data_IF_046302558845
#
_entry.id   IF_046302558845
#
_cell.length_a   1.000
_cell.length_b   1.000
_cell.length_c   1.000
_cell.angle_alpha   90.00
_cell.angle_beta   90.00
_cell.angle_gamma   90.00
#
_symmetry.space_group_name_H-M   'P 1'
#
loop_
_entity.id
_entity.type
_entity.pdbx_description
1 polymer ?
#
# COMPACT_ATOMS: atom_id res chain seq x y z
N UNK A 1 -0.67 23.70 13.51
CA UNK A 1 0.27 23.71 12.85
C UNK A 1 0.87 22.85 12.30
N UNK A 2 0.82 22.73 10.68
CA UNK A 2 1.12 21.41 9.90
C UNK A 2 2.62 22.06 9.65
N UNK A 3 3.09 20.33 10.17
CA UNK A 3 4.39 19.92 9.92
C UNK A 3 4.99 20.50 8.21
N UNK A 4 5.10 21.63 8.40
CA UNK A 4 5.80 21.98 6.56
C UNK A 4 6.77 21.55 5.88
N UNK A 5 7.79 20.76 6.76
CA UNK A 5 9.21 20.64 5.91
C UNK A 5 9.50 19.01 5.79
N UNK A 6 8.56 17.92 5.91
CA UNK A 6 9.18 16.62 6.03
C UNK A 6 9.23 16.00 4.44
N UNK A 7 10.79 15.57 4.40
CA UNK A 7 11.12 15.43 3.11
C UNK A 7 10.15 14.07 2.60
N UNK A 8 10.51 13.80 0.96
CA UNK A 8 8.89 12.91 1.08
C UNK A 8 9.40 11.56 1.60
N UNK A 9 10.69 10.80 1.52
CA UNK A 9 11.04 10.03 1.98
C UNK A 9 10.11 9.67 3.71
N UNK A 10 10.69 10.61 4.36
CA UNK A 10 9.80 10.73 6.08
C UNK A 10 8.77 10.18 6.22
N UNK A 11 7.72 11.24 5.13
CA UNK A 11 6.63 11.01 4.93
C UNK A 11 5.92 9.96 4.24
N UNK A 12 6.48 9.44 3.71
CA UNK A 12 6.32 7.85 2.65
C UNK A 12 6.54 6.81 3.78
N UNK A 13 7.56 6.58 4.89
CA UNK A 13 7.62 5.86 6.26
C UNK A 13 6.71 6.36 7.05
N UNK A 14 6.13 7.58 7.25
CA UNK A 14 4.90 7.90 8.14
C UNK A 14 3.08 7.43 7.52
N UNK A 15 3.22 7.25 6.69
CA UNK A 15 2.00 6.89 5.57
C UNK A 15 2.45 5.69 5.58
N UNK A 16 2.85 4.57 5.83
CA UNK A 16 3.14 3.37 5.25
C UNK A 16 2.64 2.61 6.91
N UNK A 17 3.42 3.41 8.01
CA UNK A 17 3.19 2.91 9.28
C UNK A 17 1.91 3.17 9.70
N UNK A 18 1.05 4.00 8.95
CA UNK A 18 -0.46 4.15 9.70
C UNK A 18 -1.10 3.29 8.72
N UNK A 19 -0.67 3.05 7.52
CA UNK A 19 -1.78 1.89 6.55
C UNK A 19 -1.39 0.77 7.18
N UNK A 20 -0.05 0.44 8.28
CA UNK A 20 0.13 -1.21 8.50
C UNK A 20 -0.66 -1.21 9.88
N UNK A 21 -0.49 0.28 10.28
CA UNK A 21 -1.50 -0.36 11.79
C UNK A 21 -3.04 0.06 11.51
N UNK A 22 -3.48 0.59 10.46
CA UNK A 22 -5.12 0.93 9.89
C UNK A 22 -5.04 -0.80 9.36
N UNK A 23 -4.14 -1.73 8.87
CA UNK A 23 -4.50 -3.33 8.86
C UNK A 23 -4.80 -4.18 9.40
N UNK A 24 -3.64 -3.75 10.53
CA UNK A 24 -3.48 -4.72 11.59
C UNK A 24 -4.52 -4.77 12.97
N UNK A 25 -5.27 -3.34 12.74
CA UNK A 25 -6.40 -3.40 13.51
C UNK A 25 -7.92 -3.79 12.71
N UNK A 26 -8.03 -3.78 11.08
CA UNK A 26 -9.31 -4.49 10.65
C UNK A 26 -8.85 -5.92 11.03
N UNK A 27 -7.62 -6.45 10.55
CA UNK A 27 -7.71 -8.17 11.07
C UNK A 27 -7.63 -9.00 12.39
N UNK A 28 -7.51 -7.63 13.53
CA UNK A 28 -7.62 -8.13 14.69
C UNK A 28 -8.98 -8.30 15.37
N UNK A 29 -9.70 -7.17 14.85
CA UNK A 29 -11.03 -7.02 15.22
C UNK A 29 -12.46 -7.87 15.20
N UNK A 30 -11.66 -9.00 14.22
CA UNK A 30 -12.75 -9.89 13.59
C UNK A 30 -13.49 -9.60 12.21
N UNK A 31 -14.56 -9.53 11.48
CA UNK A 31 -14.53 -8.90 9.88
C UNK A 31 -14.62 -7.48 9.98
N UNK A 32 -13.95 -7.30 9.01
CA UNK A 32 -13.41 -5.84 8.68
C UNK A 32 -14.73 -5.31 8.11
N UNK A 33 -14.85 -3.98 9.03
CA UNK A 33 -15.93 -3.11 9.13
C UNK A 33 -15.93 -2.59 7.65
N UNK A 34 -16.70 -2.02 6.86
CA UNK A 34 -16.61 -1.26 5.65
C UNK A 34 -15.68 -0.29 5.60
N UNK A 35 -15.97 0.63 6.76
CA UNK A 35 -15.01 1.94 7.37
C UNK A 35 -13.61 1.61 7.46
N UNK A 36 -13.17 0.35 7.97
CA UNK A 36 -11.85 0.17 8.04
C UNK A 36 -11.28 0.09 6.84
N UNK A 37 -12.66 -0.44 5.84
CA UNK A 37 -11.36 -0.94 4.38
C UNK A 37 -11.67 0.49 3.49
N UNK A 38 -12.68 1.47 3.91
CA UNK A 38 -12.41 2.32 3.02
C UNK A 38 -11.48 3.08 3.64
N UNK A 39 -10.87 3.64 5.39
CA UNK A 39 -9.96 4.10 5.59
C UNK A 39 -8.63 3.71 5.09
N UNK A 40 -7.99 2.27 4.60
CA UNK A 40 -6.95 1.61 4.23
C UNK A 40 -7.23 2.30 3.04
N UNK A 41 -8.00 1.78 2.14
CA UNK A 41 -8.05 2.26 0.94
C UNK A 41 -8.16 4.00 0.48
N UNK A 42 -8.88 4.94 1.56
CA UNK A 42 -8.27 6.39 1.49
C UNK A 42 -6.47 6.33 1.78
N UNK A 43 -6.21 6.05 2.90
CA UNK A 43 -4.81 6.07 3.19
C UNK A 43 -3.94 5.71 1.64
N UNK A 44 -3.57 4.51 0.94
CA UNK A 44 -3.32 3.74 0.39
C UNK A 44 -3.76 5.20 -1.34
N UNK A 45 -4.59 5.55 -1.79
CA UNK A 45 -5.03 6.60 -2.35
C UNK A 45 -3.89 7.58 -2.22
N UNK A 46 -3.93 8.02 -1.39
CA UNK A 46 -3.03 9.59 -0.81
C UNK A 46 -1.77 9.32 -1.67
N UNK A 47 -0.91 7.96 -0.72
CA UNK A 47 0.33 7.76 -0.65
C UNK A 47 0.76 7.77 -2.57
N UNK A 48 -0.14 7.18 -3.39
CA UNK A 48 -0.58 6.80 -4.06
C UNK A 48 -0.31 8.07 -5.34
N UNK A 49 -1.27 8.89 -4.82
CA UNK A 49 -0.69 10.30 -5.74
C UNK A 49 0.71 11.17 -4.94
N UNK A 50 0.75 10.96 -4.00
CA UNK A 50 1.91 11.69 -3.42
C UNK A 50 3.10 11.62 -4.43
N UNK A 51 3.03 9.44 -4.71
CA UNK A 51 4.28 9.14 -5.03
C UNK A 51 3.96 9.61 -6.53
N UNK A 52 2.94 9.51 -7.48
CA UNK A 52 2.65 10.00 -9.13
C UNK A 52 3.63 11.76 -9.28
N UNK A 53 3.22 12.40 -8.01
CA UNK A 53 4.46 13.77 -8.57
C UNK A 53 5.36 14.06 -8.12
N UNK A 54 6.30 12.68 -8.03
CA UNK A 54 7.69 12.50 -7.60
C UNK A 54 8.41 11.41 -8.28
N UNK A 55 9.60 11.42 -7.72
CA UNK A 55 10.80 10.29 -8.56
C UNK A 55 10.41 9.04 -8.17
N UNK A 56 9.34 8.89 -7.66
CA UNK A 56 8.71 7.12 -6.84
C UNK A 56 7.43 6.45 -7.85
N UNK A 57 7.78 6.26 -8.74
CA UNK A 57 6.69 5.43 -9.65
C UNK A 57 6.10 4.04 -9.12
N UNK A 58 7.47 3.80 -8.91
CA UNK A 58 7.27 1.95 -7.68
C UNK A 58 6.42 2.41 -6.88
N UNK A 59 6.35 3.39 -6.05
CA UNK A 59 5.45 3.36 -4.70
C UNK A 59 3.98 3.44 -5.23
N UNK A 60 3.71 4.81 -6.28
CA UNK A 60 2.53 4.46 -6.93
C UNK A 60 2.13 3.48 -7.73
N UNK A 61 2.81 2.61 -7.90
CA UNK A 61 2.20 1.47 -8.77
C UNK A 61 1.36 0.38 -7.67
N UNK A 62 2.77 -0.04 -6.69
CA UNK A 62 2.48 -0.98 -5.67
C UNK A 62 1.24 -0.56 -4.94
N UNK A 63 0.82 1.10 -4.55
CA UNK A 63 -0.20 1.24 -3.69
C UNK A 63 -1.62 1.34 -4.99
N UNK A 64 -1.31 1.56 -5.98
CA UNK A 64 -2.80 0.95 -6.96
C UNK A 64 -3.25 -0.06 -6.80
N UNK A 65 -2.13 -1.29 -7.15
CA UNK A 65 -2.66 -3.07 -7.40
C UNK A 65 -3.40 -3.24 -5.66
N UNK A 66 -2.87 -2.47 -4.45
CA UNK A 66 -3.46 -2.84 -3.22
C UNK A 66 -4.68 -2.25 -3.02
N UNK A 67 -4.67 -0.74 -3.85
CA UNK A 67 -6.28 -0.27 -3.91
C UNK A 67 -7.44 -0.85 -4.42
N UNK A 68 -6.45 -1.56 -5.55
CA UNK A 68 -7.53 -2.76 -6.66
C UNK A 68 -8.09 -3.75 -5.87
N UNK A 69 -7.18 -4.30 -5.25
CA UNK A 69 -7.99 -5.19 -4.09
C UNK A 69 -9.10 -4.85 -3.61
N UNK A 70 -8.91 -3.86 -2.51
CA UNK A 70 -9.73 -3.29 -1.48
C UNK A 70 -10.61 -2.89 -2.19
N UNK A 71 -10.96 -2.75 -3.74
CA UNK A 71 -12.11 -1.95 -4.27
C UNK A 71 -12.99 -3.35 -5.08
N UNK A 72 -12.36 -4.30 -4.75
CA UNK A 72 -12.87 -5.20 -5.97
C UNK A 72 -13.39 -6.03 -4.72
N UNK A 73 -13.08 -6.12 -3.22
CA UNK A 73 -13.74 -7.24 -2.17
C UNK A 73 -14.28 -6.46 -0.89
N UNK A 74 -15.87 -7.14 -1.07
CA UNK A 74 -16.29 -6.21 0.20
C UNK A 74 -16.30 -6.96 1.33
N UNK A 75 -16.05 -8.17 1.60
CA UNK A 75 -15.75 -8.87 2.62
C UNK A 75 -14.20 -9.90 2.83
N UNK A 76 -13.48 -9.04 2.92
CA UNK A 76 -11.93 -9.47 2.70
C UNK A 76 -11.53 -10.79 3.74
N UNK A 77 -11.47 -11.39 3.35
CA UNK A 77 -10.86 -12.96 4.15
C UNK A 77 -9.33 -12.79 4.43
N UNK A 78 -8.76 -14.16 5.32
CA UNK A 78 -7.44 -13.59 5.34
C UNK A 78 -6.57 -13.53 4.38
N UNK A 79 -6.66 -14.43 3.33
CA UNK A 79 -5.79 -14.42 2.24
C UNK A 79 -6.15 -13.04 1.67
N UNK A 80 -6.90 -12.09 1.27
CA UNK A 80 -6.88 -11.06 1.23
C UNK A 80 -6.20 -9.83 1.85
N UNK A 81 -6.38 -10.15 3.04
CA UNK A 81 -5.42 -9.32 4.04
C UNK A 81 -4.14 -9.50 4.08
N UNK A 82 -3.85 -10.91 3.86
CA UNK A 82 -2.43 -11.44 3.21
C UNK A 82 -1.35 -11.07 2.29
N UNK A 83 -2.77 -10.66 1.42
CA UNK A 83 -1.80 -9.91 0.06
C UNK A 83 -1.97 -8.51 0.05
N UNK A 84 -2.94 -7.95 0.87
CA UNK A 84 -3.03 -6.38 0.34
C UNK A 84 -1.42 -6.08 1.99
N UNK A 85 -1.29 -6.91 3.27
CA UNK A 85 -0.21 -6.36 3.53
C UNK A 85 1.64 -6.70 2.84
N UNK A 86 1.38 -8.02 2.01
CA UNK A 86 2.08 -8.44 1.16
C UNK A 86 3.30 -6.66 0.40
N UNK A 87 1.95 -6.06 0.35
CA UNK A 87 1.82 -5.25 -0.85
C UNK A 87 2.22 -3.72 0.06
N UNK A 88 2.07 -3.76 1.26
CA UNK A 88 2.93 -2.96 2.59
C UNK A 88 4.11 -2.84 2.64
N UNK A 89 4.30 -4.09 2.84
CA UNK A 89 5.84 -4.54 3.35
C UNK A 89 6.25 -4.61 1.99
N UNK A 90 6.21 -4.68 0.71
CA UNK A 90 7.17 -4.18 -0.12
C UNK A 90 7.51 -2.75 -0.05
N UNK A 91 6.58 -1.87 -0.01
CA UNK A 91 6.61 -0.38 0.12
C UNK A 91 7.51 -0.08 0.76
N UNK A 92 7.83 -0.53 2.56
CA UNK A 92 8.06 -0.16 3.52
C UNK A 92 9.66 -1.01 3.20
N UNK A 93 10.40 -1.57 2.36
CA UNK A 93 11.50 -2.05 1.72
C UNK A 93 11.88 -0.86 0.95
N UNK A 94 11.33 -0.82 0.00
CA UNK A 94 11.50 0.24 -0.93
C UNK A 94 11.26 1.73 -0.25
N UNK A 95 11.12 2.30 0.81
CA UNK A 95 10.95 3.46 1.57
C UNK A 95 12.14 3.22 2.21
N UNK A 96 12.75 2.17 3.25
CA UNK A 96 13.87 1.98 3.84
C UNK A 96 14.90 1.98 3.23
N UNK A 97 15.18 1.15 1.83
CA UNK A 97 16.11 1.60 0.47
C UNK A 97 16.29 2.71 -0.38
N UNK A 98 15.27 3.80 -0.36
CA UNK A 98 15.08 5.04 -0.87
C UNK A 98 15.01 4.71 -2.31
N UNK A 99 14.58 3.68 -2.88
CA UNK A 99 14.15 2.85 -4.20
C UNK A 99 13.63 4.08 -5.33
N UNK A 100 14.00 4.98 -5.93
CA UNK A 100 13.68 5.71 -6.99
C UNK A 100 13.44 5.34 -7.85
N UNK A 101 12.61 5.96 -8.66
CA UNK A 101 12.31 5.65 -10.46
C UNK A 101 11.33 4.17 -10.31
N UNK A 102 11.28 3.47 -11.17
CA UNK A 102 10.65 2.58 -11.33
C UNK A 102 11.24 1.12 -10.36
N UNK A 103 12.28 1.26 -10.04
CA UNK A 103 13.25 0.15 -9.34
C UNK A 103 13.90 -0.55 -9.92
N UNK A 104 14.23 -0.21 -11.70
CA UNK A 104 14.85 -0.99 -12.58
C UNK A 104 14.32 -2.68 -12.83
N UNK A 105 14.59 -3.67 -13.06
CA UNK A 105 14.47 -4.77 -13.50
C UNK A 105 14.02 -5.13 -11.94
N UNK A 106 14.00 -5.05 -10.79
CA UNK A 106 13.99 -5.82 -9.57
C UNK A 106 12.32 -4.95 -9.39
N UNK A 107 12.19 -3.57 -9.05
CA UNK A 107 10.97 -2.78 -9.17
C UNK A 107 9.84 -3.47 -9.79
N UNK A 108 10.48 -3.12 -10.74
CA UNK A 108 9.30 -4.07 -12.14
C UNK A 108 8.94 -5.60 -12.10
N UNK A 109 9.58 -6.43 -11.87
CA UNK A 109 9.52 -7.56 -11.34
C UNK A 109 8.67 -7.84 -9.81
N UNK A 110 8.88 -6.93 -9.24
CA UNK A 110 8.20 -7.03 -7.73
C UNK A 110 6.53 -6.32 -8.31
N UNK A 111 6.76 -5.72 -8.72
CA UNK A 111 5.38 -5.11 -9.23
C UNK A 111 4.53 -5.89 -9.84
N UNK A 112 5.33 -6.65 -10.84
CA UNK A 112 4.54 -8.09 -11.61
C UNK A 112 3.69 -9.40 -10.72
N UNK A 113 4.84 -9.62 -9.28
CA UNK A 113 4.66 -10.77 -8.47
C UNK A 113 3.57 -10.36 -7.58
N UNK A 114 3.85 -8.76 -7.25
CA UNK A 114 2.33 -8.56 -6.72
C UNK A 114 1.13 -8.34 -7.58
N UNK A 115 1.14 -8.02 -8.29
CA UNK A 115 0.20 -7.90 -9.24
C UNK A 115 -0.51 -9.49 -9.43
N UNK A 116 0.38 -10.58 -10.37
CA UNK A 116 -0.20 -11.43 -9.77
C UNK A 116 -0.38 -12.37 -8.60
N UNK A 117 -0.04 -11.72 -6.95
CA UNK A 117 -0.70 -11.98 -6.01
C UNK A 117 -2.01 -11.59 -5.75
N UNK A 118 -2.38 -10.01 -6.04
CA UNK A 118 -3.43 -9.51 -5.62
C UNK A 118 -4.43 -10.45 -6.93
N UNK A 119 -4.22 -10.32 -7.98
CA UNK A 119 -5.73 -11.31 -8.77
C UNK A 119 -5.65 -12.59 -8.24
N UNK A 120 -4.83 -13.29 -7.87
CA UNK A 120 -4.94 -14.46 -6.86
C UNK A 120 -6.16 -14.37 -5.63
N UNK A 121 -6.60 -12.81 -5.07
CA UNK A 121 -7.32 -13.05 -4.09
C UNK A 121 -8.27 -12.25 -4.03
N UNK A 122 -9.36 -12.01 -3.40
CA UNK A 122 -10.57 -11.39 -3.41
C UNK A 122 -11.42 -11.13 -4.29
N UNK A 123 -11.68 -12.17 -5.16
CA UNK A 123 -12.76 -12.95 -5.88
C UNK A 123 -14.08 -13.18 -5.35
#
# INVERSE_FOLDING_TARGET
MTDGNQSYPERLHSDLKEIQAAINSAIASGPAQQHSIDRIYALLHNTKVQGETGQFPLVSNICALACGILQRTKNPEEATWRAVKAHIDALAIIAEHNVEGDGGDLGRRMVEELRELGQAVGA
#
